data_IF_749669160780
#
_entry.id   IF_749669160780
#
_cell.length_a   1.000
_cell.length_b   1.000
_cell.length_c   1.000
_cell.angle_alpha   90.00
_cell.angle_beta   90.00
_cell.angle_gamma   90.00
#
_symmetry.space_group_name_H-M   'P 1'
#
loop_
_entity.id
_entity.type
_entity.pdbx_description
1 polymer ?
#
# COMPACT_ATOMS: atom_id res chain seq x y z
N UNK A 1 -5.01 22.94 10.92
CA UNK A 1 -4.02 21.52 11.25
C UNK A 1 -2.82 21.44 10.27
N UNK A 2 -2.75 21.92 9.29
CA UNK A 2 -1.65 22.33 8.07
C UNK A 2 -0.92 22.92 8.56
N UNK A 3 -0.83 23.73 9.11
CA UNK A 3 0.00 25.13 9.57
C UNK A 3 0.75 24.54 11.00
N UNK A 4 -0.08 23.84 11.74
CA UNK A 4 0.71 23.16 13.38
C UNK A 4 1.94 22.18 12.49
N UNK A 5 1.35 21.35 11.65
CA UNK A 5 2.23 20.42 10.84
C UNK A 5 3.85 20.83 10.18
N UNK A 6 3.63 22.39 9.66
CA UNK A 6 4.80 23.34 9.33
C UNK A 6 5.24 23.77 10.20
N UNK A 7 5.16 24.27 11.34
CA UNK A 7 5.14 24.66 11.99
C UNK A 7 6.36 24.00 13.31
N UNK A 8 5.76 22.56 13.57
CA UNK A 8 6.62 21.45 14.11
C UNK A 8 7.68 21.61 13.57
N UNK A 9 7.14 21.29 11.88
CA UNK A 9 8.59 20.54 10.95
C UNK A 9 10.07 21.69 10.88
N UNK A 10 9.59 22.86 11.01
CA UNK A 10 10.47 23.91 11.08
C UNK A 10 11.28 23.64 12.58
N UNK A 11 10.80 23.34 13.80
CA UNK A 11 11.29 23.54 14.92
C UNK A 11 12.05 21.78 14.77
N UNK A 12 11.79 21.01 14.13
CA UNK A 12 12.17 19.45 13.84
C UNK A 12 13.35 19.75 13.43
N UNK A 13 13.28 20.79 12.38
CA UNK A 13 14.65 20.61 11.38
C UNK A 13 15.50 21.53 12.10
N UNK A 14 15.18 22.50 13.16
CA UNK A 14 16.03 23.49 13.73
C UNK A 14 16.74 23.37 15.17
N UNK A 15 15.73 21.78 15.63
CA UNK A 15 16.48 21.10 16.42
C UNK A 15 17.62 19.68 16.18
N UNK A 16 17.78 19.52 14.81
CA UNK A 16 18.17 18.35 14.18
C UNK A 16 17.36 17.14 14.35
N UNK A 17 16.09 16.93 14.46
CA UNK A 17 15.45 16.29 14.76
C UNK A 17 15.90 14.82 13.72
N UNK A 18 16.21 14.95 12.89
CA UNK A 18 16.19 13.99 11.56
C UNK A 18 18.05 13.75 11.46
N UNK A 19 18.76 13.73 12.15
CA UNK A 19 20.08 12.96 12.60
C UNK A 19 19.73 11.49 12.58
N UNK A 20 18.90 10.98 13.45
CA UNK A 20 18.52 9.64 13.94
C UNK A 20 18.34 8.73 12.80
N UNK A 21 17.54 9.28 11.45
CA UNK A 21 16.96 9.20 10.59
C UNK A 21 17.67 9.07 9.19
N UNK A 22 18.77 9.54 9.48
CA UNK A 22 19.72 9.67 8.17
C UNK A 22 20.21 8.08 7.64
N UNK A 23 19.72 7.86 6.21
CA UNK A 23 20.23 6.94 5.66
C UNK A 23 19.81 7.15 3.94
N UNK A 24 20.71 6.20 3.19
CA UNK A 24 20.71 6.16 1.50
C UNK A 24 19.37 5.91 0.97
N UNK A 25 19.49 5.76 -0.25
CA UNK A 25 18.12 6.04 -1.10
C UNK A 25 17.96 4.03 -1.29
N UNK A 26 18.73 3.06 -1.05
CA UNK A 26 18.72 1.98 -1.01
C UNK A 26 18.14 0.99 0.03
N UNK A 27 17.60 0.06 0.08
CA UNK A 27 16.91 -0.83 1.09
C UNK A 27 17.95 -1.47 1.66
N UNK A 28 18.41 -1.35 2.98
CA UNK A 28 19.46 -2.08 3.34
C UNK A 28 19.48 -3.65 3.39
N UNK A 29 18.09 -4.71 3.72
CA UNK A 29 17.54 -5.89 3.52
C UNK A 29 16.88 -5.98 2.28
N UNK A 30 17.04 -5.05 0.78
CA UNK A 30 16.67 -5.20 -0.54
C UNK A 30 15.20 -6.13 -0.34
N UNK A 31 14.44 -5.78 0.44
CA UNK A 31 12.92 -5.51 0.85
C UNK A 31 12.16 -4.73 0.13
N UNK A 32 10.96 -4.73 -0.46
CA UNK A 32 9.61 -4.02 -0.49
C UNK A 32 8.36 -4.64 0.30
N UNK A 33 8.04 -3.93 0.75
CA UNK A 33 6.63 -4.11 1.63
C UNK A 33 5.72 -3.33 1.09
N UNK A 34 4.47 -4.27 0.33
CA UNK A 34 3.11 -3.66 0.04
C UNK A 34 2.09 -3.63 1.51
N UNK A 35 1.67 -2.78 2.05
CA UNK A 35 0.53 -3.43 3.12
C UNK A 35 -0.66 -2.07 3.04
N UNK A 36 -1.50 -2.18 3.51
CA UNK A 36 -2.55 -0.91 3.71
C UNK A 36 -1.97 -0.07 4.39
N UNK A 37 -2.81 1.14 3.59
CA UNK A 37 -2.64 2.78 4.53
C UNK A 37 -3.40 2.78 5.66
N UNK A 38 -3.86 1.88 6.17
CA UNK A 38 -4.71 1.93 7.14
C UNK A 38 -3.85 2.88 8.69
N UNK A 39 -4.20 3.15 9.35
CA UNK A 39 -3.28 4.23 10.20
C UNK A 39 -2.92 3.67 11.56
N UNK A 40 -3.30 2.61 12.01
CA UNK A 40 -2.99 1.01 13.07
C UNK A 40 -1.26 1.05 12.65
N UNK A 41 -1.42 0.59 11.04
CA UNK A 41 -0.29 0.27 10.47
C UNK A 41 1.10 1.20 10.69
N UNK A 42 0.85 2.33 10.71
CA UNK A 42 1.93 2.94 10.18
C UNK A 42 3.04 3.19 10.93
N UNK A 43 2.96 2.69 12.47
CA UNK A 43 4.16 2.32 12.88
C UNK A 43 4.47 1.07 13.42
N UNK A 44 3.13 0.22 14.18
CA UNK A 44 2.77 -1.14 14.08
C UNK A 44 3.58 -1.83 13.52
N UNK A 45 3.38 -2.01 12.09
CA UNK A 45 3.58 -2.85 10.31
C UNK A 45 5.46 -2.62 10.88
N UNK A 46 5.89 -1.42 10.99
CA UNK A 46 7.74 -1.86 10.89
C UNK A 46 8.09 -2.36 11.84
N UNK A 47 7.40 -1.40 13.16
CA UNK A 47 8.08 -2.71 14.53
C UNK A 47 8.39 -3.97 15.15
N UNK A 48 6.50 -4.25 14.35
CA UNK A 48 6.58 -5.27 14.48
C UNK A 48 7.45 -7.12 13.65
N UNK A 49 7.73 -6.32 12.72
CA UNK A 49 8.67 -6.60 11.66
C UNK A 49 10.39 -6.45 11.87
N UNK A 50 10.55 -5.62 12.85
CA UNK A 50 11.76 -5.45 13.15
C UNK A 50 12.61 -4.64 12.25
N UNK A 51 11.67 -3.69 11.35
CA UNK A 51 12.27 -2.67 10.93
C UNK A 51 12.44 -1.37 11.10
N UNK A 52 13.80 -0.63 10.67
CA UNK A 52 14.07 0.32 10.48
C UNK A 52 14.38 1.53 9.85
N UNK A 53 14.22 2.91 9.46
CA UNK A 53 14.35 4.08 8.51
C UNK A 53 15.52 3.30 7.86
N UNK A 54 15.64 3.16 6.40
CA UNK A 54 16.26 2.67 5.75
C UNK A 54 16.02 1.07 5.21
N UNK A 55 15.80 0.41 6.11
CA UNK A 55 15.89 -0.80 5.90
C UNK A 55 14.87 -1.52 4.98
N UNK A 56 14.01 -1.04 4.35
CA UNK A 56 12.90 -1.76 3.02
C UNK A 56 12.14 -0.23 2.68
N UNK A 57 11.33 -0.53 1.33
CA UNK A 57 10.89 -0.03 0.42
C UNK A 57 9.40 -0.18 1.30
N UNK A 58 8.49 0.76 1.84
CA UNK A 58 7.20 0.93 2.26
C UNK A 58 6.48 1.11 1.28
N UNK A 59 5.55 0.70 0.89
CA UNK A 59 4.08 0.77 -0.42
C UNK A 59 3.09 0.99 0.20
N UNK A 60 2.30 2.05 0.35
CA UNK A 60 0.77 2.02 0.99
C UNK A 60 -0.03 2.50 0.09
N UNK A 61 -1.05 1.40 0.56
CA UNK A 61 -2.39 1.96 -1.00
C UNK A 61 -3.55 1.43 0.25
N UNK A 62 -5.17 1.65 0.16
CA UNK A 62 -5.84 1.24 0.03
C UNK A 62 -6.42 -0.28 -0.31
N UNK A 63 -6.32 -0.75 1.16
CA UNK A 63 -6.27 -2.22 1.13
C UNK A 63 -5.44 -3.48 0.88
N UNK A 64 -3.85 -2.51 0.51
CA UNK A 64 -2.36 -3.15 0.65
C UNK A 64 -2.43 -4.31 -0.64
N UNK A 65 -3.20 -3.91 -2.00
CA UNK A 65 -3.55 -4.95 -2.87
C UNK A 65 -2.24 -4.39 -4.71
N UNK A 66 -2.56 -5.01 -5.23
CA UNK A 66 -2.30 -4.60 -6.49
C UNK A 66 -3.87 -4.61 -7.24
N UNK A 67 -4.25 -4.17 -7.80
CA UNK A 67 -5.53 -3.76 -8.34
C UNK A 67 -5.54 -4.09 -9.96
N UNK A 68 -4.20 -3.91 -10.51
CA UNK A 68 -4.45 -4.27 -11.88
C UNK A 68 -3.05 -4.33 -12.07
N UNK A 69 -2.07 -4.79 -13.22
CA UNK A 69 -0.92 -4.98 -13.64
C UNK A 69 -0.32 -4.00 -14.11
N UNK A 70 -0.93 -2.48 -13.88
CA UNK A 70 -0.17 -1.26 -14.10
C UNK A 70 -0.98 -0.11 -12.99
N UNK A 71 -0.89 -0.74 -12.51
CA UNK A 71 -1.59 0.30 -11.43
C UNK A 71 -0.29 0.93 -10.48
N UNK A 72 -0.51 2.05 -9.94
CA UNK A 72 0.66 2.69 -8.83
C UNK A 72 1.53 1.84 -7.88
N UNK A 73 0.77 0.97 -7.49
CA UNK A 73 1.46 -0.05 -6.47
C UNK A 73 2.52 -1.04 -7.31
N UNK A 74 1.81 -1.41 -8.57
CA UNK A 74 2.98 -2.35 -9.56
C UNK A 74 4.13 -2.24 -9.72
N UNK A 75 3.53 -0.17 -10.29
CA UNK A 75 4.74 0.19 -10.94
C UNK A 75 6.07 0.71 -9.91
N UNK A 76 5.62 0.83 -8.75
CA UNK A 76 6.24 1.31 -7.30
C UNK A 76 7.07 -0.15 -7.11
N UNK A 77 6.72 -1.39 -7.29
CA UNK A 77 7.70 -2.40 -7.08
C UNK A 77 8.35 -2.78 -8.28
N UNK A 78 8.16 -2.46 -9.78
CA UNK A 78 9.25 -2.73 -10.75
C UNK A 78 10.35 -1.66 -10.11
N UNK A 79 10.13 -0.66 -10.07
CA UNK A 79 11.12 0.39 -9.61
C UNK A 79 11.88 0.29 -8.09
N UNK A 80 11.39 -0.22 -7.18
CA UNK A 80 12.09 -0.84 -6.42
C UNK A 80 12.98 -1.65 -7.09
N UNK A 81 12.57 -3.05 -7.53
CA UNK A 81 12.78 -4.05 -8.32
C UNK A 81 14.63 -3.47 -8.95
N UNK A 82 14.20 -2.63 -10.27
CA UNK A 82 15.34 -2.32 -11.01
C UNK A 82 15.76 -1.24 -10.72
N UNK A 83 15.61 0.08 -10.00
CA UNK A 83 16.11 0.92 -9.49
C UNK A 83 16.96 0.94 -8.09
N UNK A 84 16.05 0.40 -7.05
CA UNK A 84 16.64 0.11 -5.83
C UNK A 84 16.58 -1.20 -5.31
N UNK A 85 16.89 -1.85 -6.42
CA UNK A 85 17.78 -3.73 -6.15
C UNK A 85 17.25 -4.84 -5.26
N UNK A 86 15.87 -4.58 -4.82
CA UNK A 86 14.93 -5.26 -4.23
C UNK A 86 15.04 -6.70 -4.70
N UNK A 87 15.21 -7.88 -4.10
CA UNK A 87 15.42 -9.02 -4.26
C UNK A 87 13.91 -9.72 -3.22
N UNK A 88 13.01 -9.22 -1.89
CA UNK A 88 11.89 -9.84 -1.73
C UNK A 88 11.00 -8.87 -1.54
N UNK A 89 9.56 -9.50 -1.98
CA UNK A 89 8.66 -8.65 -1.94
C UNK A 89 7.67 -9.23 -0.60
N UNK A 90 7.22 -8.68 0.59
CA UNK A 90 6.06 -8.93 1.14
C UNK A 90 5.01 -8.28 0.66
N UNK A 91 3.60 -8.79 0.86
CA UNK A 91 2.43 -8.24 0.58
C UNK A 91 1.35 -8.90 1.75
N UNK A 92 1.81 -7.46 2.92
CA UNK A 92 1.44 -7.54 3.88
C UNK A 92 0.20 -7.06 4.24
N UNK A 93 -1.15 -7.33 4.35
CA UNK A 93 -2.55 -7.74 4.74
C UNK A 93 -2.75 -7.67 6.12
N UNK A 94 -4.23 -6.83 6.86
CA UNK A 94 -4.22 -6.56 8.19
C UNK A 94 -5.66 -7.21 8.51
N UNK A 95 -5.74 -7.88 10.00
CA UNK A 95 -7.23 -8.10 10.36
C UNK A 95 -7.63 -6.36 10.32
N UNK A 96 -9.46 -6.68 10.34
CA UNK A 96 -10.76 -5.26 10.18
C UNK A 96 -10.02 -4.71 9.91
N UNK A 97 -9.75 -4.91 8.49
CA UNK A 97 -9.27 -4.23 6.87
C UNK A 97 -10.85 -3.41 6.61
N UNK A 98 -10.54 -2.08 6.39
CA UNK A 98 -11.86 -1.17 5.96
C UNK A 98 -12.40 -1.89 4.58
N UNK A 99 -10.98 -2.09 3.53
CA UNK A 99 -11.67 -2.27 2.22
C UNK A 99 -12.29 -3.73 2.20
N UNK A 100 -12.49 -4.53 3.31
CA UNK A 100 -13.44 -5.61 2.90
C UNK A 100 -14.97 -5.62 3.12
N UNK A 101 -15.27 -3.56 3.32
CA UNK A 101 -16.63 -3.32 3.11
C UNK A 101 -16.76 -1.99 2.28
N UNK A 102 -15.41 -2.28 1.19
CA UNK A 102 -15.74 -0.94 0.16
C UNK A 102 -16.86 -1.67 -0.64
N UNK A 103 -17.47 -0.69 -1.56
CA UNK A 103 -18.30 -0.71 -2.54
C UNK A 103 -18.68 0.24 -3.49
N UNK A 104 -18.62 0.39 -4.50
CA UNK A 104 -19.30 1.07 -5.47
C UNK A 104 -20.19 2.06 -4.78
N UNK A 105 -21.65 1.29 -5.06
CA UNK A 105 -22.68 1.94 -4.49
C UNK A 105 -22.74 3.06 -3.10
N UNK A 106 -21.75 2.65 -1.86
CA UNK A 106 -21.60 3.23 -1.01
C UNK A 106 -20.74 4.76 -1.89
N UNK A 107 -19.66 5.06 -2.05
CA UNK A 107 -18.62 5.54 -2.74
C UNK A 107 -19.27 6.53 -3.62
N UNK A 108 -20.52 6.30 -4.79
CA UNK A 108 -21.36 6.48 -5.47
C UNK A 108 -22.38 7.63 -4.80
N UNK A 109 -23.04 6.89 -3.70
CA UNK A 109 -23.67 7.83 -2.67
C UNK A 109 -23.08 9.26 -2.27
N UNK A 110 -21.96 8.99 -1.39
CA UNK A 110 -20.98 9.62 -1.15
C UNK A 110 -20.72 10.84 -2.07
N UNK A 111 -20.00 10.31 -3.46
CA UNK A 111 -19.57 11.17 -4.23
C UNK A 111 -20.42 12.65 -4.68
N UNK A 112 -21.90 11.68 -5.01
CA UNK A 112 -22.93 12.93 -5.31
C UNK A 112 -23.51 13.70 -4.39
N UNK A 113 -23.54 12.86 -2.75
CA UNK A 113 -23.95 13.82 -1.47
C UNK A 113 -22.67 15.18 -1.60
N UNK A 114 -21.33 15.12 -2.37
CA UNK A 114 -20.73 16.48 -2.20
C UNK A 114 -20.51 16.75 -3.57
N UNK A 115 -21.46 16.31 -4.35
CA UNK A 115 -21.75 17.69 -5.54
C UNK A 115 -21.14 16.71 -6.62
N UNK A 116 -20.20 15.80 -6.88
CA UNK A 116 -19.88 15.54 -7.91
C UNK A 116 -21.22 14.51 -8.85
N UNK A 117 -21.26 15.05 -9.95
CA UNK A 117 -22.64 14.65 -11.03
C UNK A 117 -22.35 13.14 -11.36
N UNK A 118 -23.88 12.69 -11.98
CA UNK A 118 -23.90 11.64 -12.57
C UNK A 118 -23.22 11.65 -14.20
N UNK A 119 -23.30 12.83 -14.75
CA UNK A 119 -22.68 13.41 -16.31
C UNK A 119 -21.05 12.76 -15.91
N UNK A 120 -20.19 13.62 -14.76
CA UNK A 120 -19.20 13.42 -14.80
C UNK A 120 -18.77 12.19 -14.22
N UNK A 121 -19.55 11.02 -13.82
CA UNK A 121 -19.48 9.58 -13.58
C UNK A 121 -19.55 8.86 -14.79
N UNK A 122 -20.50 9.14 -15.82
CA UNK A 122 -20.73 8.95 -17.33
C UNK A 122 -19.54 9.23 -17.93
N UNK A 123 -19.12 10.11 -18.11
CA UNK A 123 -18.11 10.96 -18.56
C UNK A 123 -16.72 9.79 -18.79
N UNK A 124 -16.16 10.17 -17.28
CA UNK A 124 -15.19 8.89 -16.87
C UNK A 124 -15.63 7.42 -17.44
N UNK A 125 -16.69 6.89 -17.19
CA UNK A 125 -17.21 5.59 -17.90
C UNK A 125 -16.89 5.63 -19.14
N UNK A 126 -17.34 7.16 -19.73
CA UNK A 126 -17.21 6.96 -21.39
C UNK A 126 -15.73 7.11 -21.90
N UNK A 127 -14.60 7.62 -21.17
CA UNK A 127 -13.04 7.14 -21.19
C UNK A 127 -12.50 6.09 -21.03
N UNK A 128 -13.15 4.88 -20.54
CA UNK A 128 -12.93 3.54 -20.49
C UNK A 128 -12.29 3.20 -18.92
N UNK A 129 -12.79 3.83 -18.38
CA UNK A 129 -12.57 3.64 -16.46
C UNK A 129 -13.57 2.57 -15.74
N UNK A 130 -13.20 1.65 -15.49
CA UNK A 130 -14.72 0.70 -14.78
C UNK A 130 -14.38 1.34 -14.05
N UNK A 131 -15.48 2.33 -13.24
CA UNK A 131 -15.33 2.71 -11.40
C UNK A 131 -15.72 1.94 -10.86
N UNK A 132 -16.68 0.88 -10.86
CA UNK A 132 -17.59 -0.06 -10.20
C UNK A 132 -16.17 -1.13 -9.93
N UNK A 133 -15.31 -1.60 -10.45
CA UNK A 133 -14.12 -2.24 -10.34
C UNK A 133 -13.37 -1.83 -9.52
N UNK A 134 -12.94 -0.45 -9.71
CA UNK A 134 -11.82 0.45 -9.68
C UNK A 134 -11.65 1.06 -7.57
N UNK A 135 -13.20 0.91 -7.33
CA UNK A 135 -13.70 1.22 -5.96
C UNK A 135 -13.99 -0.11 -5.35
N UNK A 136 -14.25 -1.24 -6.03
CA UNK A 136 -14.60 -2.12 -5.46
C UNK A 136 -13.44 -3.22 -4.30
N UNK A 137 -14.30 -3.11 -2.98
CA UNK A 137 -13.26 -4.17 -2.36
C UNK A 137 -12.86 -5.18 -2.12
N UNK A 138 -12.40 -6.35 -1.45
CA UNK A 138 -12.47 -7.49 -1.16
C UNK A 138 -13.13 -8.33 0.02
N UNK A 139 -13.95 -9.15 -0.46
CA UNK A 139 -14.16 -10.46 0.44
C UNK A 139 -14.28 -10.64 1.44
N UNK A 140 -12.72 -11.37 1.17
CA UNK A 140 -11.90 -12.16 2.10
C UNK A 140 -10.26 -11.79 2.07
N UNK A 141 -9.47 -11.49 2.79
CA UNK A 141 -8.45 -10.69 3.03
C UNK A 141 -7.59 -12.42 2.56
N UNK A 142 -7.92 -13.54 2.77
CA UNK A 142 -6.39 -14.51 2.54
C UNK A 142 -6.52 -14.34 1.37
N UNK A 143 -7.70 -14.89 0.36
CA UNK A 143 -7.71 -14.95 -0.84
C UNK A 143 -7.60 -13.23 -1.74
N UNK A 144 -7.51 -12.19 -1.01
CA UNK A 144 -7.08 -11.10 -1.87
C UNK A 144 -5.54 -11.07 -1.71
N UNK A 145 -4.57 -11.63 -0.43
CA UNK A 145 -3.44 -11.41 -0.55
C UNK A 145 -2.92 -12.50 -1.38
N UNK A 146 -3.58 -13.86 -1.38
CA UNK A 146 -2.80 -14.67 -2.75
C UNK A 146 -2.99 -14.16 -4.07
N UNK A 147 -4.14 -13.35 -4.31
CA UNK A 147 -4.49 -12.83 -5.75
C UNK A 147 -3.64 -11.92 -5.92
N UNK A 148 -3.08 -11.06 -4.73
CA UNK A 148 -2.04 -10.19 -5.13
C UNK A 148 -0.62 -10.43 -5.43
N UNK A 149 -0.06 -11.81 -4.26
CA UNK A 149 1.04 -11.76 -4.43
C UNK A 149 1.10 -12.77 -6.24
N UNK A 150 -0.04 -13.41 -7.01
CA UNK A 150 0.12 -14.11 -7.81
C UNK A 150 0.01 -12.96 -9.05
N UNK A 151 -0.39 -11.97 -8.84
CA UNK A 151 -0.33 -11.07 -9.82
C UNK A 151 0.99 -9.98 -9.86
N UNK A 152 1.31 -10.18 -8.46
CA UNK A 152 2.65 -9.71 -9.05
C UNK A 152 4.00 -11.01 -8.91
N UNK A 153 3.51 -11.92 -8.85
CA UNK A 153 4.75 -13.47 -9.13
C UNK A 153 4.42 -13.63 -10.96
N UNK A 154 3.48 -13.52 -11.55
CA UNK A 154 2.80 -13.38 -12.91
C UNK A 154 3.03 -11.91 -13.86
N UNK A 155 3.57 -11.23 -13.10
CA UNK A 155 3.61 -9.89 -14.15
C UNK A 155 4.90 -9.90 -15.10
N UNK A 156 4.80 -9.57 -16.63
CA UNK A 156 5.63 -9.92 -17.38
C UNK A 156 7.11 -9.33 -16.93
N UNK A 157 7.11 -7.88 -16.32
CA UNK A 157 8.02 -7.11 -15.83
C UNK A 157 8.59 -7.84 -14.56
N UNK A 158 8.60 -8.82 -13.96
CA UNK A 158 9.21 -8.85 -12.25
C UNK A 158 9.99 -10.17 -13.22
N UNK A 159 11.23 -10.21 -12.37
CA UNK A 159 12.31 -11.17 -13.01
C UNK A 159 11.66 -12.61 -11.78
N UNK A 160 12.25 -13.90 -12.55
CA UNK A 160 11.97 -15.27 -11.99
C UNK A 160 12.90 -15.13 -10.40
N UNK A 161 13.74 -14.64 -10.07
CA UNK A 161 14.27 -14.59 -8.96
C UNK A 161 14.11 -13.63 -8.13
N UNK A 162 12.95 -12.82 -8.13
CA UNK A 162 12.13 -11.98 -7.12
C UNK A 162 11.43 -13.16 -5.96
N UNK A 163 11.53 -12.83 -4.99
CA UNK A 163 10.76 -14.03 -3.96
C UNK A 163 9.43 -12.59 -3.76
N UNK A 164 8.33 -13.79 -3.51
CA UNK A 164 7.16 -12.78 -3.28
C UNK A 164 6.02 -13.65 -2.29
N UNK A 165 6.10 -13.39 -1.29
CA UNK A 165 5.22 -14.17 -0.12
C UNK A 165 3.94 -13.12 0.59
N UNK A 166 3.39 -13.53 0.60
CA UNK A 166 1.73 -13.01 1.13
C UNK A 166 1.37 -13.08 2.91
N UNK A 167 1.35 -12.46 3.53
CA UNK A 167 1.21 -12.04 4.84
C UNK A 167 -0.17 -11.30 5.51
N UNK A 168 -0.99 -11.85 6.92
CA UNK A 168 -1.97 -10.96 7.24
C UNK A 168 -1.21 -10.60 8.40
N UNK A 169 -0.54 -9.39 9.12
CA UNK A 169 -0.75 -8.93 9.93
C UNK A 169 -2.22 -8.53 11.14
N UNK A 170 -2.15 -9.03 12.53
CA UNK A 170 -3.01 -8.87 13.42
C UNK A 170 -3.21 -6.92 13.40
N UNK A 171 -3.79 -6.47 13.69
CA UNK A 171 -4.03 -4.83 13.61
C UNK A 171 -3.60 -4.20 15.03
N UNK A 172 -3.61 -5.41 16.02
CA UNK A 172 -3.76 -5.14 17.61
C UNK A 172 -2.56 -5.42 18.17
N UNK A 173 -2.30 -6.83 17.66
CA UNK A 173 -0.97 -6.99 18.77
C UNK A 173 0.39 -7.04 17.69
N UNK A 174 0.25 -6.78 16.18
CA UNK A 174 1.52 -7.29 15.34
C UNK A 174 1.47 -9.14 14.99
N UNK A 175 0.73 -9.18 15.60
CA UNK A 175 1.38 -11.21 15.12
C UNK A 175 0.50 -11.10 13.62
N UNK A 176 2.01 -11.99 12.88
CA UNK A 176 2.04 -12.04 11.78
C UNK A 176 1.82 -13.37 10.77
N UNK A 177 1.00 -14.01 10.49
CA UNK A 177 0.67 -15.04 9.75
C UNK A 177 0.65 -14.96 8.15
N UNK A 178 1.55 -16.32 7.64
CA UNK A 178 1.65 -16.51 6.04
C UNK A 178 0.76 -17.08 5.60
N UNK A 179 0.77 -16.39 4.36
CA UNK A 179 -0.95 -17.40 3.62
C UNK A 179 0.26 -17.95 2.29
N UNK A 180 0.98 -17.26 1.69
CA UNK A 180 1.55 -17.93 0.26
C UNK A 180 2.96 -17.24 -0.09
#
# INVERSE_FOLDING_TARGET
>A
MIDQIIDYNRSFVERKGYEKYLTDKYPDKKLAVLSCMDTRLTELLPAALGLKNGDAKIIKNAGGLVISAFDSAMRSLIVAIYELGVKEIMVVAHSHCGACHMSYDHFHHEMIARGVTDETLDTIRKCGIDLHHWLEGFKDTPTSVRKTVETIKTHPLVPKDIVVRGFIIDSETGALEEIC
#
